data_IF_464733310492
#
_entry.id   IF_464733310492
#
_cell.length_a   1.000
_cell.length_b   1.000
_cell.length_c   1.000
_cell.angle_alpha   90.00
_cell.angle_beta   90.00
_cell.angle_gamma   90.00
#
_symmetry.space_group_name_H-M   'P 1'
#
loop_
_entity.id
_entity.type
_entity.pdbx_description
1 polymer ?
#
# COMPACT_ATOMS: atom_id res chain seq x y z
N UNK A 1 -2.07 -2.52 32.36
CA UNK A 1 -1.81 -3.27 31.04
C UNK A 1 -3.00 -3.03 30.12
N UNK A 2 -4.12 -2.52 29.73
CA UNK A 2 -5.11 -2.64 29.31
C UNK A 2 -4.81 -1.81 28.27
N UNK A 3 -4.44 -0.42 28.46
CA UNK A 3 -4.03 0.32 27.03
C UNK A 3 -3.16 0.13 26.19
N UNK A 4 -1.91 -0.89 26.42
CA UNK A 4 -0.83 -1.40 25.46
C UNK A 4 -1.68 -2.22 24.09
N UNK A 5 -2.74 -2.83 24.90
CA UNK A 5 -3.85 -3.82 24.32
C UNK A 5 -4.58 -2.84 23.27
N UNK A 6 -5.23 -2.10 23.61
CA UNK A 6 -5.81 -0.77 22.83
C UNK A 6 -4.83 -0.51 21.64
N UNK A 7 -3.80 0.18 21.93
CA UNK A 7 -2.83 0.90 21.10
C UNK A 7 -2.84 -0.10 19.97
N UNK A 8 -2.18 -1.19 20.46
CA UNK A 8 -1.84 -2.49 19.47
C UNK A 8 -3.58 -3.14 18.39
N UNK A 9 -4.24 -3.21 18.83
CA UNK A 9 -5.18 -3.04 17.55
C UNK A 9 -5.30 -1.96 16.69
N UNK A 10 -5.45 -0.83 17.27
CA UNK A 10 -5.44 0.42 16.67
C UNK A 10 -4.14 0.78 15.59
N UNK A 11 -3.67 0.10 15.48
CA UNK A 11 -2.43 0.26 15.26
C UNK A 11 -2.45 -0.74 13.67
N UNK A 12 -2.70 -1.85 14.34
CA UNK A 12 -2.88 -2.99 13.35
C UNK A 12 -3.89 -2.56 12.31
N UNK A 13 -5.33 -1.97 12.35
CA UNK A 13 -6.55 -1.10 11.71
C UNK A 13 -5.70 -0.27 11.14
N UNK A 14 -4.74 0.31 11.24
CA UNK A 14 -4.37 1.68 10.65
C UNK A 14 -3.09 0.96 9.82
N UNK A 15 -2.60 0.16 9.95
CA UNK A 15 -2.00 -0.84 9.09
C UNK A 15 -3.10 -1.75 7.76
N UNK A 16 -4.08 -2.31 8.10
CA UNK A 16 -4.86 -2.84 7.27
C UNK A 16 -5.43 -1.84 6.04
N UNK A 17 -6.08 -0.32 6.53
CA UNK A 17 -6.54 0.34 5.89
C UNK A 17 -5.58 1.06 4.88
N UNK A 18 -3.75 1.62 5.31
CA UNK A 18 -2.72 1.66 4.29
C UNK A 18 -2.82 0.55 3.43
N UNK A 19 -2.54 -0.73 3.69
CA UNK A 19 -2.41 -1.76 2.57
C UNK A 19 -3.66 -1.80 1.15
N UNK A 20 -5.17 -1.38 2.23
CA UNK A 20 -6.14 -1.21 0.84
C UNK A 20 -5.80 -0.08 0.03
N UNK A 21 -5.40 1.02 0.86
CA UNK A 21 -5.20 2.09 -0.05
C UNK A 21 -4.32 1.85 -0.90
N UNK A 22 -2.85 1.42 -0.47
CA UNK A 22 -2.03 0.86 -1.89
C UNK A 22 -2.37 0.23 -2.63
N UNK A 23 -3.07 -0.75 -2.08
CA UNK A 23 -3.53 -1.76 -3.12
C UNK A 23 -4.82 -1.27 -4.20
N UNK A 24 -5.21 0.11 -4.22
CA UNK A 24 -6.52 0.60 -4.97
C UNK A 24 -5.47 1.36 -5.73
N UNK A 25 -4.66 2.24 -5.82
CA UNK A 25 -3.28 3.03 -6.33
C UNK A 25 -2.61 1.85 -7.36
N UNK A 26 -2.35 0.84 -6.87
CA UNK A 26 -1.75 -0.39 -7.97
C UNK A 26 -2.63 -0.98 -9.27
N UNK A 27 -4.07 -0.88 -8.80
CA UNK A 27 -5.42 -1.59 -9.39
C UNK A 27 -5.27 -0.24 -10.52
N UNK A 28 -5.18 0.97 -9.47
CA UNK A 28 -5.19 2.23 -11.40
C UNK A 28 -3.87 2.54 -11.87
N UNK A 29 -3.11 2.26 -11.44
CA UNK A 29 -1.87 2.01 -12.12
C UNK A 29 -1.62 1.12 -13.57
N UNK A 30 -2.41 -0.09 -12.81
CA UNK A 30 -2.05 -1.16 -14.19
C UNK A 30 -3.21 -0.41 -14.84
N UNK A 31 -4.60 -0.27 -14.45
CA UNK A 31 -5.51 -0.11 -15.60
C UNK A 31 -5.30 1.27 -16.24
N UNK A 32 -4.08 2.29 -16.06
CA UNK A 32 -4.07 3.45 -16.57
C UNK A 32 -3.06 2.97 -17.74
N UNK A 33 -1.94 2.02 -17.45
CA UNK A 33 -0.81 1.48 -17.90
C UNK A 33 -1.35 0.50 -19.03
N UNK A 34 -2.50 -0.01 -19.09
CA UNK A 34 -3.18 -1.27 -20.46
C UNK A 34 -4.22 -0.21 -21.17
N UNK A 35 -4.60 0.80 -20.42
CA UNK A 35 -5.89 1.56 -21.32
C UNK A 35 -5.66 3.17 -21.91
N UNK A 36 -4.76 3.85 -20.86
CA UNK A 36 -4.11 4.51 -21.78
C UNK A 36 -3.22 4.30 -22.81
N UNK A 37 -3.11 5.60 -24.25
CA UNK A 37 -2.69 5.06 -25.24
C UNK A 37 -1.14 6.01 -24.77
N UNK A 38 -1.09 7.09 -23.80
CA UNK A 38 -0.15 8.31 -23.59
C UNK A 38 0.60 7.44 -22.91
N UNK A 39 2.02 7.71 -23.32
CA UNK A 39 3.52 7.16 -23.23
C UNK A 39 3.80 7.74 -21.31
N UNK A 40 2.95 9.16 -21.74
CA UNK A 40 3.42 10.36 -20.31
C UNK A 40 2.69 9.23 -19.10
N UNK A 41 1.74 9.01 -19.71
CA UNK A 41 0.59 8.46 -18.62
C UNK A 41 0.97 7.17 -17.95
N UNK A 42 1.65 6.12 -19.07
CA UNK A 42 2.33 4.91 -18.57
C UNK A 42 3.51 5.14 -17.69
N UNK A 43 4.16 6.32 -18.41
CA UNK A 43 5.77 6.56 -17.35
C UNK A 43 5.59 7.01 -15.67
N UNK A 44 4.38 7.30 -15.80
CA UNK A 44 3.97 7.55 -14.33
C UNK A 44 3.82 6.67 -13.63
N UNK A 45 2.41 6.06 -14.13
CA UNK A 45 2.01 5.31 -13.96
C UNK A 45 2.95 4.02 -13.44
N UNK A 46 4.07 3.76 -14.56
CA UNK A 46 5.28 2.58 -13.85
C UNK A 46 5.84 3.25 -12.75
N UNK A 47 6.42 4.73 -12.95
CA UNK A 47 6.74 4.97 -11.53
C UNK A 47 6.41 4.78 -10.07
N UNK A 48 4.72 5.52 -10.48
CA UNK A 48 3.97 5.29 -9.25
C UNK A 48 3.63 3.94 -8.84
N UNK A 49 3.36 2.89 -9.70
CA UNK A 49 3.42 1.66 -8.86
C UNK A 49 4.74 1.06 -8.60
N UNK A 50 5.85 1.68 -8.49
CA UNK A 50 7.26 1.05 -8.21
C UNK A 50 6.85 1.48 -6.60
N UNK A 51 6.75 2.83 -6.85
CA UNK A 51 6.78 3.65 -5.15
C UNK A 51 5.71 3.13 -4.06
N UNK A 52 4.91 2.47 -4.85
CA UNK A 52 3.57 2.36 -4.08
C UNK A 52 3.86 0.26 -3.81
N UNK A 53 4.49 -0.38 -4.71
CA UNK A 53 4.98 -1.42 -4.49
C UNK A 53 6.39 -1.60 -2.90
N UNK A 54 7.00 -0.34 -3.58
CA UNK A 54 7.80 -0.51 -2.17
C UNK A 54 7.06 0.10 -0.99
N UNK A 55 5.93 0.72 -0.49
CA UNK A 55 5.49 1.35 0.33
C UNK A 55 4.37 -0.13 0.71
N UNK A 56 3.87 -0.86 -0.03
CA UNK A 56 3.54 -2.25 0.20
C UNK A 56 4.55 -3.11 0.79
N UNK A 57 5.58 -3.60 0.34
CA UNK A 57 6.42 -4.48 1.07
C UNK A 57 7.04 -3.98 2.41
N UNK A 58 7.13 -2.47 2.71
CA UNK A 58 7.74 -2.07 4.07
C UNK A 58 6.00 -2.11 4.99
N UNK A 59 5.57 -1.81 4.56
CA UNK A 59 3.98 -2.00 5.09
C UNK A 59 3.86 -3.21 5.81
N UNK A 60 3.79 -4.42 4.78
CA UNK A 60 3.75 -5.63 5.07
C UNK A 60 4.52 -6.18 5.99
N UNK A 61 5.99 -5.88 5.62
CA UNK A 61 7.02 -6.29 6.85
C UNK A 61 6.75 -5.57 8.34
N UNK A 62 6.41 -4.20 8.51
CA UNK A 62 6.09 -3.93 9.71
C UNK A 62 4.86 -4.68 10.12
N UNK A 63 3.63 -4.96 9.34
CA UNK A 63 2.63 -6.14 10.02
C UNK A 63 3.11 -7.32 10.09
N UNK A 64 4.16 -7.66 9.84
CA UNK A 64 4.72 -9.18 10.03
C UNK A 64 5.57 -9.01 11.42
N UNK A 65 6.41 -7.72 11.64
CA UNK A 65 7.12 -7.85 12.82
C UNK A 65 6.28 -7.59 13.96
N UNK A 66 5.13 -6.49 13.75
CA UNK A 66 3.44 -6.58 14.58
C UNK A 66 3.20 -7.84 15.22
N UNK A 67 3.36 -9.26 14.25
CA UNK A 67 2.48 -10.46 14.92
C UNK A 67 3.16 -11.37 15.59
N UNK A 68 5.00 -11.11 15.55
CA UNK A 68 5.82 -12.14 16.46
C UNK A 68 6.18 -11.32 17.89
#
# INVERSE_FOLDING_TARGET
MAQKKSNESDVRIGFIISQIIITAFLIVDIYIFINQDSIIAKSFATVSFVGFMFLLISSLKATLKLKG
#
